data_IF_948691161033
#
_entry.id   IF_948691161033
#
_cell.length_a   1.000
_cell.length_b   1.000
_cell.length_c   1.000
_cell.angle_alpha   90.00
_cell.angle_beta   90.00
_cell.angle_gamma   90.00
#
_symmetry.space_group_name_H-M   'P 1'
#
loop_
_entity.id
_entity.type
_entity.pdbx_description
1 polymer ?
#
# COMPACT_ATOMS: atom_id res chain seq x y z
N UNK A 1 -19.33 -11.72 5.84
CA UNK A 1 -17.99 -11.52 5.49
C UNK A 1 -17.92 -9.87 4.56
N UNK A 2 -16.94 -9.20 4.83
CA UNK A 2 -16.86 -7.97 4.09
C UNK A 2 -15.29 -7.76 3.15
N UNK A 3 -15.54 -7.49 1.86
CA UNK A 3 -14.57 -7.45 1.11
C UNK A 3 -13.90 -5.84 1.32
N UNK A 4 -12.91 -6.34 1.39
CA UNK A 4 -11.56 -5.32 1.84
C UNK A 4 -10.65 -5.37 0.16
N UNK A 5 -9.96 -3.86 -0.27
CA UNK A 5 -8.70 -3.72 -1.42
C UNK A 5 -7.98 -3.56 0.14
N UNK A 6 -6.81 -3.98 0.16
CA UNK A 6 -4.96 -3.59 1.00
C UNK A 6 -4.14 -2.62 -0.68
N UNK A 7 -4.33 -1.70 -0.17
CA UNK A 7 -3.66 -0.81 -1.68
C UNK A 7 -2.44 -0.20 -1.04
N UNK A 8 -0.86 -0.63 -1.41
CA UNK A 8 0.03 0.19 -1.10
C UNK A 8 0.44 1.35 -2.10
N UNK A 9 0.71 2.55 -1.69
CA UNK A 9 0.82 3.78 -2.13
C UNK A 9 -0.78 4.23 -2.96
N UNK A 10 -1.54 4.26 -1.89
CA UNK A 10 -2.75 4.98 -2.25
C UNK A 10 -3.02 5.96 -2.40
N UNK A 11 -2.16 6.99 -2.10
CA UNK A 11 -2.70 8.54 -1.52
C UNK A 11 -2.71 9.36 -2.95
N UNK A 12 -2.04 8.71 -4.25
CA UNK A 12 -2.27 9.43 -5.09
C UNK A 12 -2.27 8.44 -6.58
N UNK A 13 -1.85 9.25 -7.49
CA UNK A 13 -1.35 8.70 -8.85
C UNK A 13 -2.38 7.10 -9.03
N UNK A 14 -2.19 6.03 -9.37
CA UNK A 14 -2.44 4.50 -9.87
C UNK A 14 -2.84 4.15 -8.20
N UNK A 15 -2.52 4.41 -7.49
CA UNK A 15 -3.34 3.91 -5.79
C UNK A 15 -4.33 4.48 -5.96
N UNK A 16 -4.64 5.73 -5.64
CA UNK A 16 -5.80 6.63 -5.34
C UNK A 16 -7.00 6.27 -6.58
N UNK A 17 -6.55 6.33 -7.72
CA UNK A 17 -7.43 5.93 -8.65
C UNK A 17 -7.80 4.85 -8.35
N UNK A 18 -6.94 3.84 -8.17
CA UNK A 18 -7.80 2.36 -7.58
C UNK A 18 -8.24 2.25 -6.59
N UNK A 19 -8.42 2.93 -5.65
CA UNK A 19 -8.70 3.11 -4.55
C UNK A 19 -10.49 3.79 -4.61
N UNK A 20 -10.76 4.47 -5.60
CA UNK A 20 -12.01 4.96 -6.51
C UNK A 20 -12.55 4.31 -6.83
N UNK A 21 -11.93 3.61 -7.99
CA UNK A 21 -12.80 2.38 -8.19
C UNK A 21 -13.04 1.23 -7.55
N UNK A 22 -12.46 1.30 -6.76
CA UNK A 22 -12.80 -0.20 -6.06
C UNK A 22 -13.95 0.61 -4.73
N UNK A 23 -13.80 1.72 -4.22
CA UNK A 23 -14.90 1.95 -3.30
C UNK A 23 -16.50 2.17 -4.18
N UNK A 24 -16.36 2.60 -5.35
CA UNK A 24 -17.75 2.66 -6.31
C UNK A 24 -18.20 1.25 -6.43
N UNK A 25 -17.46 -0.14 -5.96
CA UNK A 25 -17.91 -1.52 -6.58
C UNK A 25 -18.13 -1.70 -5.10
N UNK A 26 -18.23 -1.30 -4.47
CA UNK A 26 -18.84 -1.05 -2.56
C UNK A 26 -17.69 -2.12 -1.61
N UNK A 27 -16.09 -1.98 -2.58
CA UNK A 27 -14.99 -3.01 -1.58
C UNK A 27 -14.56 -2.09 -0.58
N UNK A 28 -14.54 -1.93 0.57
CA UNK A 28 -13.45 -1.33 1.64
C UNK A 28 -11.74 -1.18 1.24
N UNK A 29 -11.60 0.33 1.84
CA UNK A 29 -10.59 0.32 1.47
C UNK A 29 -9.26 0.49 2.90
N UNK A 30 -8.35 -0.30 2.46
CA UNK A 30 -7.44 -0.06 3.80
C UNK A 30 -6.27 0.31 2.99
N UNK A 31 -5.89 1.71 2.72
CA UNK A 31 -4.45 2.53 2.10
C UNK A 31 -3.27 2.53 2.76
N UNK A 32 -2.71 2.16 2.77
CA UNK A 32 -0.87 2.59 3.00
C UNK A 32 -0.35 3.76 2.32
N UNK A 33 -0.18 4.76 3.08
CA UNK A 33 0.75 6.02 2.18
C UNK A 33 2.35 6.22 2.91
N UNK A 34 2.96 6.92 2.85
CA UNK A 34 4.29 7.89 3.00
C UNK A 34 4.36 9.42 3.13
N UNK A 35 3.74 9.97 2.18
CA UNK A 35 4.44 11.44 1.69
C UNK A 35 3.37 12.16 1.52
N UNK A 36 2.36 11.96 1.87
CA UNK A 36 1.08 13.14 1.69
C UNK A 36 1.23 14.18 3.12
N UNK A 37 0.66 15.38 2.95
CA UNK A 37 -0.33 16.29 4.06
C UNK A 37 -1.20 15.59 4.21
N UNK A 38 -1.64 15.53 5.68
CA UNK A 38 -2.81 15.01 6.54
C UNK A 38 -4.11 15.77 5.66
N UNK A 39 -4.64 16.83 5.11
CA UNK A 39 -5.61 17.53 4.81
C UNK A 39 -6.05 16.70 3.59
N UNK A 40 -4.64 16.20 2.33
CA UNK A 40 -4.99 15.43 1.23
C UNK A 40 -5.72 13.88 1.64
N UNK A 41 -5.27 13.48 2.41
CA UNK A 41 -5.50 12.30 2.83
C UNK A 41 -6.76 12.19 3.52
N UNK A 42 -7.14 13.33 4.22
CA UNK A 42 -8.59 13.53 4.56
C UNK A 42 -9.42 13.62 3.68
N UNK A 43 -9.28 14.66 2.89
CA UNK A 43 -9.90 15.10 1.59
C UNK A 43 -10.56 13.72 0.86
N UNK A 44 -9.24 12.75 0.47
CA UNK A 44 -9.41 11.17 -0.22
C UNK A 44 -10.59 10.57 0.80
N UNK A 45 -10.09 10.59 1.67
CA UNK A 45 -10.98 9.28 2.95
C UNK A 45 -12.48 10.12 2.97
N UNK A 46 -13.08 11.15 3.05
CA UNK A 46 -13.90 11.49 2.86
C UNK A 46 -14.69 10.90 1.63
N UNK A 47 -14.39 11.69 -0.20
CA UNK A 47 -13.85 11.33 -1.02
C UNK A 47 -14.90 10.18 -0.87
N UNK A 48 -14.22 9.39 -0.50
CA UNK A 48 -14.10 7.59 -0.76
C UNK A 48 -15.65 6.80 0.21
N UNK A 49 -15.82 7.56 1.32
CA UNK A 49 -16.76 7.18 2.14
C UNK A 49 -18.24 7.58 1.70
N UNK A 50 -17.78 8.62 1.19
CA UNK A 50 -19.43 9.10 0.15
C UNK A 50 -19.71 7.74 -0.52
N UNK A 51 -18.57 6.99 -0.76
CA UNK A 51 -19.35 6.10 -1.95
C UNK A 51 -19.90 4.89 -1.32
N UNK A 52 -20.41 5.26 0.08
CA UNK A 52 -20.75 4.22 1.53
C UNK A 52 -19.99 2.97 2.15
N UNK A 53 -18.59 3.46 1.58
CA UNK A 53 -17.76 2.17 2.43
C UNK A 53 -16.83 2.62 3.41
N UNK A 54 -16.32 1.30 3.86
CA UNK A 54 -15.35 1.95 4.97
C UNK A 54 -14.10 2.12 4.28
N UNK A 55 -13.26 3.04 4.88
CA UNK A 55 -11.87 3.56 4.46
C UNK A 55 -10.95 3.85 5.83
N UNK A 56 -9.50 2.95 5.95
CA UNK A 56 -8.84 3.17 6.32
C UNK A 56 -7.70 4.07 5.92
N UNK A 57 -6.56 5.18 6.12
CA UNK A 57 -5.49 5.11 5.62
C UNK A 57 -4.59 5.45 6.80
N UNK A 58 -3.07 4.65 6.31
CA UNK A 58 -2.27 4.17 7.54
C UNK A 58 -0.95 4.85 6.78
N UNK A 59 -0.63 5.59 8.22
CA UNK A 59 1.00 6.43 7.60
C UNK A 59 1.88 5.42 7.38
N UNK A 60 2.90 4.77 6.97
CA UNK A 60 3.88 3.82 7.31
C UNK A 60 4.51 3.61 6.08
N UNK A 61 6.13 3.09 6.50
CA UNK A 61 6.70 2.39 5.46
C UNK A 61 6.10 1.40 5.36
N UNK A 62 6.07 0.73 3.61
CA UNK A 62 5.65 -0.43 3.72
C UNK A 62 6.66 -1.49 3.80
N UNK A 63 7.60 -1.23 4.09
CA UNK A 63 8.71 -2.41 4.19
C UNK A 63 8.84 -2.43 5.27
N UNK A 64 8.54 -1.38 6.58
CA UNK A 64 8.82 -1.90 7.99
C UNK A 64 8.48 -3.11 8.33
N UNK A 65 9.04 -3.99 8.91
CA UNK A 65 8.45 -5.72 9.30
C UNK A 65 7.01 -5.22 10.41
N UNK A 66 7.92 -4.15 11.60
CA UNK A 66 6.86 -3.68 12.84
C UNK A 66 5.52 -3.18 11.98
N UNK A 67 5.66 -2.60 11.62
CA UNK A 67 4.64 -1.55 10.76
C UNK A 67 3.50 -2.26 9.98
N UNK A 68 4.25 -3.27 9.70
CA UNK A 68 3.45 -4.01 8.26
C UNK A 68 2.61 -4.90 9.44
N UNK A 69 3.05 -5.99 10.39
CA UNK A 69 2.65 -6.75 11.31
C UNK A 69 1.58 -5.87 12.38
N UNK A 70 1.55 -4.41 12.86
CA UNK A 70 0.79 -3.52 12.82
C UNK A 70 -0.56 -3.69 12.06
N UNK A 71 -0.65 -3.27 11.13
CA UNK A 71 -1.22 -3.05 9.96
C UNK A 71 -2.84 -4.75 9.92
N UNK A 72 -1.28 -5.40 9.72
CA UNK A 72 -2.08 -7.06 9.37
C UNK A 72 -3.14 -7.35 10.94
N UNK A 73 -2.63 -6.97 11.63
CA UNK A 73 -3.44 -7.01 13.24
C UNK A 73 -4.62 -6.31 13.37
N UNK A 74 -4.40 -4.69 12.61
CA UNK A 74 -5.88 -4.02 12.39
C UNK A 74 -6.91 -4.56 11.25
N UNK A 75 -6.37 -5.42 10.25
CA UNK A 75 -6.98 -5.84 9.53
C UNK A 75 -7.77 -7.15 10.12
N UNK A 76 -6.89 -7.54 11.08
CA UNK A 76 -8.11 -8.96 11.34
C UNK A 76 -8.94 -8.31 12.66
N UNK A 77 -8.76 -7.40 13.23
CA UNK A 77 -9.76 -7.17 14.41
C UNK A 77 -10.89 -6.18 13.61
N UNK A 78 -10.77 -5.98 12.14
CA UNK A 78 -11.87 -5.43 11.38
C UNK A 78 -13.25 -6.76 11.59
N UNK A 79 -12.93 -8.01 11.85
CA UNK A 79 -14.22 -9.24 12.08
C UNK A 79 -13.78 -9.91 10.94
N UNK A 80 -15.07 -10.88 10.40
CA UNK A 80 -15.25 -11.58 9.45
C UNK A 80 -14.67 -10.62 7.93
N UNK A 81 -13.55 -10.28 7.82
CA UNK A 81 -13.41 -9.87 6.09
C UNK A 81 -12.48 -11.13 5.49
N UNK A 82 -12.40 -10.45 3.89
CA UNK A 82 -11.35 -10.82 2.49
C UNK A 82 -10.92 -9.74 2.20
N UNK A 83 -9.61 -9.47 2.33
CA UNK A 83 -8.98 -9.18 1.16
C UNK A 83 -8.84 -9.31 -0.35
N UNK A 84 -10.04 -8.86 -0.60
CA UNK A 84 -10.49 -9.22 -2.28
C UNK A 84 -9.47 -8.75 -3.41
N UNK A 85 -8.58 -8.07 -2.80
CA UNK A 85 -7.74 -7.37 -4.13
C UNK A 85 -6.97 -6.53 -3.13
N UNK A 86 -5.70 -7.00 -3.85
CA UNK A 86 -4.28 -6.38 -3.25
C UNK A 86 -3.31 -5.61 -4.51
N UNK A 87 -3.58 -4.62 -4.03
CA UNK A 87 -2.94 -3.35 -5.20
C UNK A 87 -1.24 -3.11 -4.33
N UNK A 88 -0.27 -2.99 -5.05
CA UNK A 88 0.86 -2.81 -5.16
C UNK A 88 0.99 -1.87 -6.45
N UNK A 89 1.24 -0.52 -5.41
CA UNK A 89 1.32 0.75 -6.38
C UNK A 89 2.22 1.89 -5.45
N UNK A 90 3.17 1.23 -5.42
CA UNK A 90 4.80 2.00 -5.17
C UNK A 90 5.39 2.24 -5.39
N UNK A 91 5.65 3.73 -5.87
CA UNK A 91 6.83 4.50 -6.90
C UNK A 91 7.82 5.24 -6.15
N UNK A 92 8.68 4.65 -5.43
CA UNK A 92 9.73 5.15 -4.68
C UNK A 92 11.05 4.82 -5.13
N UNK A 93 12.03 5.46 -5.13
CA UNK A 93 13.61 4.86 -5.83
C UNK A 93 14.51 5.80 -6.02
N UNK A 94 15.61 5.80 -6.12
CA UNK A 94 16.34 6.65 -6.27
C UNK A 94 16.48 7.01 -7.80
N UNK A 95 16.52 8.64 -8.61
CA UNK A 95 16.66 8.68 -9.96
C UNK A 95 17.88 9.10 -9.74
N UNK A 96 19.10 8.34 -10.61
CA UNK A 96 20.34 8.62 -10.44
C UNK A 96 20.57 8.26 -11.31
N UNK A 97 22.04 8.07 -12.52
CA UNK A 97 22.49 7.08 -12.97
C UNK A 97 23.36 6.20 -12.57
N UNK A 98 23.20 5.03 -13.41
CA UNK A 98 23.71 3.83 -12.60
C UNK A 98 25.02 4.07 -12.69
N UNK A 99 26.04 4.46 -14.02
CA UNK A 99 27.42 4.86 -13.90
C UNK A 99 27.50 6.28 -14.30
N UNK A 100 28.61 6.51 -13.67
CA UNK A 100 29.23 8.47 -13.71
C UNK A 100 30.36 8.72 -13.81
N UNK A 101 31.45 9.37 -14.21
CA UNK A 101 32.81 9.49 -14.29
C UNK A 101 32.82 9.61 -12.66
N UNK A 102 32.26 10.61 -11.80
CA UNK A 102 32.00 10.90 -10.56
C UNK A 102 31.27 9.62 -9.77
N UNK A 103 32.06 9.12 -8.69
CA UNK A 103 31.01 8.17 -7.89
C UNK A 103 29.73 8.73 -7.08
N UNK A 104 29.91 10.13 -6.75
CA UNK A 104 29.14 10.73 -6.20
C UNK A 104 27.55 11.11 -6.76
N UNK A 105 27.80 10.95 -8.37
CA UNK A 105 26.11 11.25 -8.97
C UNK A 105 25.87 10.17 -9.52
N UNK A 106 26.26 9.04 -9.26
CA UNK A 106 26.05 8.09 -9.62
C UNK A 106 25.31 7.03 -8.68
N UNK A 107 24.27 6.08 -9.27
CA UNK A 107 24.02 5.41 -7.60
C UNK A 107 24.82 4.73 -7.05
N UNK A 108 24.45 4.80 -5.78
CA UNK A 108 25.05 3.98 -4.16
C UNK A 108 24.92 2.42 -3.73
N UNK A 109 25.17 1.64 -3.57
CA UNK A 109 24.93 0.06 -3.37
C UNK A 109 23.05 0.69 -2.54
N UNK A 110 23.53 1.17 -1.44
CA UNK A 110 22.03 1.79 -0.48
C UNK A 110 21.10 2.22 -1.22
N UNK A 111 21.06 2.81 -2.02
CA UNK A 111 20.13 3.54 -2.93
C UNK A 111 19.33 2.38 -3.85
N UNK A 112 20.51 1.66 -4.28
CA UNK A 112 19.63 0.10 -5.27
C UNK A 112 19.09 -0.48 -4.50
N UNK A 113 19.56 -0.91 -3.56
CA UNK A 113 19.08 -2.07 -2.19
C UNK A 113 17.56 -1.33 -2.05
N UNK A 114 17.53 0.16 -1.36
CA UNK A 114 15.96 0.60 -0.83
C UNK A 114 15.51 0.62 -2.15
N UNK A 115 15.95 0.70 -3.47
CA UNK A 115 14.32 0.95 -4.35
C UNK A 115 13.95 -0.29 -4.70
N UNK A 116 14.76 -1.22 -4.73
CA UNK A 116 14.59 -3.10 -5.17
C UNK A 116 13.79 -3.68 -3.92
N UNK A 117 13.89 -2.67 -2.34
CA UNK A 117 13.38 -3.48 -1.44
C UNK A 117 11.50 -2.68 -1.30
N UNK A 118 11.93 -1.49 -1.54
CA UNK A 118 10.38 -0.73 -1.82
C UNK A 118 9.38 -1.07 -2.80
N UNK A 119 9.87 -1.07 -4.49
CA UNK A 119 9.38 -1.49 -5.08
C UNK A 119 9.08 -2.74 -6.09
N UNK A 120 9.97 -3.40 -5.73
CA UNK A 120 10.27 -5.19 -4.75
C UNK A 120 10.08 -5.73 -4.21
N UNK A 121 10.58 -6.23 -3.37
CA UNK A 121 10.45 -7.02 -2.04
C UNK A 121 9.46 -7.00 -1.37
N UNK A 122 8.67 -5.86 -1.02
CA UNK A 122 7.73 -5.70 -0.47
C UNK A 122 6.48 -6.20 -1.14
N UNK A 123 6.22 -6.15 -2.30
CA UNK A 123 5.22 -7.06 -2.90
C UNK A 123 5.21 -8.23 -1.86
N UNK A 124 6.16 -9.11 -2.10
CA UNK A 124 6.86 -10.68 -1.41
C UNK A 124 6.11 -10.60 0.48
N UNK A 125 6.49 -9.43 1.19
CA UNK A 125 6.60 -9.11 2.11
C UNK A 125 5.13 -8.87 2.51
N UNK A 126 4.32 -8.31 2.00
CA UNK A 126 2.84 -8.26 1.88
C UNK A 126 2.16 -9.10 1.44
N UNK A 127 2.17 -10.43 0.40
CA UNK A 127 1.36 -11.48 -0.07
C UNK A 127 1.86 -12.67 1.10
N UNK A 128 2.81 -12.46 1.64
CA UNK A 128 3.13 -13.37 2.62
C UNK A 128 2.23 -13.73 3.87
N UNK A 129 2.44 -11.76 4.44
CA UNK A 129 1.64 -11.68 5.61
C UNK A 129 0.15 -11.58 5.28
N UNK A 130 0.08 -11.04 3.93
CA UNK A 130 -1.74 -11.36 4.30
C UNK A 130 -2.14 -12.71 4.14
N UNK A 131 -0.94 -13.30 3.55
CA UNK A 131 -1.55 -15.42 3.14
C UNK A 131 -1.75 -15.78 4.69
N UNK A 132 -0.44 -15.77 5.28
CA UNK A 132 -0.44 -16.01 6.23
C UNK A 132 -1.64 -16.04 7.52
N UNK A 133 -1.68 -14.55 7.47
CA UNK A 133 -3.07 -14.04 8.62
C UNK A 133 -4.24 -14.58 8.00
N UNK A 134 -4.19 -15.57 6.96
CA UNK A 134 -5.68 -15.81 6.42
C UNK A 134 -6.56 -15.06 5.82
N UNK A 135 -6.11 -13.64 5.47
CA UNK A 135 -7.32 -12.17 4.99
C UNK A 135 -6.95 -12.83 3.41
N UNK A 136 -6.35 -13.44 2.78
CA UNK A 136 -6.25 -13.83 1.07
C UNK A 136 -7.35 -15.18 1.43
N UNK A 137 -8.60 -15.02 0.58
CA UNK A 137 -9.48 -15.98 0.70
C UNK A 137 -9.21 -16.89 -0.70
N UNK A 138 -10.33 -17.68 -1.54
CA UNK A 138 -10.76 -17.94 -2.42
C UNK A 138 -11.45 -16.76 -3.29
N UNK A 139 -11.04 -16.66 -4.16
CA UNK A 139 -11.25 -15.16 -5.28
C UNK A 139 -10.82 -13.67 -4.99
N UNK A 140 -9.82 -13.67 -3.73
CA UNK A 140 -8.76 -12.64 -3.29
C UNK A 140 -7.95 -12.97 -5.02
N UNK A 141 -7.31 -11.45 -5.31
CA UNK A 141 -7.08 -10.95 -6.55
C UNK A 141 -5.48 -10.15 -6.08
#
# INVERSE_FOLDING_TARGET
>A
MSDWAVILGASSGIGAACSRQLAKKGINIFGIYLRRHKDQIFALTEELKAYGVSVIYKKMSATNENKRKEAIEELQKLGDIRVKVFVHSLAFGALKPVIEDNPKDALIQRQVEMTLDVMGNSLIYWCQDLFRSRLLKKGSQ
#
